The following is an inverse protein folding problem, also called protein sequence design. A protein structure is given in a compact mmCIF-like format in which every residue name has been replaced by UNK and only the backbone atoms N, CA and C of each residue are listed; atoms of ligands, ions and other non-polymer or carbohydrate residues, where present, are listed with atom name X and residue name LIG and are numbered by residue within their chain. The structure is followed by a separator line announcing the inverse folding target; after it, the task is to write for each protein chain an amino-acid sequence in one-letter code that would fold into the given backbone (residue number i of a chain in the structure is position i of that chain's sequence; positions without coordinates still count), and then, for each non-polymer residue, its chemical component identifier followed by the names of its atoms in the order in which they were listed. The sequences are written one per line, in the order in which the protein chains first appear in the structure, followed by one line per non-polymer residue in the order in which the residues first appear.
data_IF_942101466882
#
_entry.id   IF_942101466882
#
_cell.length_a   1.000
_cell.length_b   1.000
_cell.length_c   1.000
_cell.angle_alpha   90.00
_cell.angle_beta   90.00
_cell.angle_gamma   90.00
#
_symmetry.space_group_name_H-M   'P 1'
#
loop_
_entity.id
_entity.type
_entity.pdbx_description
1 polymer ?
#
# COMPACT_ATOMS: atom_id res chain seq x y z
N UNK A 1 29.24 11.68 -39.06
CA UNK A 1 27.75 12.23 -38.56
C UNK A 1 27.08 11.44 -39.32
N UNK A 2 26.04 10.91 -38.65
CA UNK A 2 24.53 10.41 -39.22
C UNK A 2 23.89 10.01 -37.51
N UNK A 3 22.51 10.79 -37.63
CA UNK A 3 21.61 10.45 -36.43
C UNK A 3 20.45 9.76 -37.14
N UNK A 4 20.24 8.45 -36.23
CA UNK A 4 19.04 7.44 -36.14
C UNK A 4 18.99 6.83 -35.15
N UNK A 5 18.09 6.75 -34.46
CA UNK A 5 16.64 7.13 -34.39
C UNK A 5 16.41 6.90 -32.81
N UNK A 6 15.65 8.18 -31.80
CA UNK A 6 15.28 7.79 -30.98
C UNK A 6 13.69 7.14 -30.91
N UNK A 7 13.47 6.25 -31.16
CA UNK A 7 12.26 5.45 -30.92
C UNK A 7 11.76 4.84 -29.76
N UNK A 8 10.59 5.45 -29.34
CA UNK A 8 10.17 5.37 -27.78
C UNK A 8 9.96 3.62 -27.87
N UNK A 9 10.75 2.86 -27.39
CA UNK A 9 10.11 1.58 -26.25
C UNK A 9 9.15 1.90 -26.35
N UNK A 10 8.09 1.32 -27.21
CA UNK A 10 6.56 1.02 -26.81
C UNK A 10 6.94 -0.20 -25.70
N UNK A 11 5.99 0.20 -24.04
CA UNK A 11 7.13 -0.57 -23.53
C UNK A 11 6.31 -1.98 -23.31
N UNK A 12 7.20 -3.36 -23.56
CA UNK A 12 6.59 -4.42 -23.68
C UNK A 12 5.98 -4.63 -22.86
N UNK A 13 4.46 -4.31 -22.51
CA UNK A 13 3.46 -5.21 -21.82
C UNK A 13 3.33 -6.40 -21.64
N UNK A 14 4.21 -7.38 -20.65
CA UNK A 14 4.61 -8.60 -20.31
C UNK A 14 2.69 -8.65 -19.80
N UNK A 15 2.12 -9.84 -20.58
CA UNK A 15 0.52 -10.11 -20.73
C UNK A 15 0.52 -10.94 -19.04
N UNK A 16 -0.44 -10.41 -18.10
CA UNK A 16 -0.75 -10.97 -16.64
C UNK A 16 -1.12 -13.00 -17.22
N UNK A 17 -0.30 -13.75 -16.39
CA UNK A 17 -0.58 -14.57 -16.74
C UNK A 17 -2.01 -15.20 -15.48
N UNK A 18 -2.19 -16.60 -15.95
CA UNK A 18 -3.64 -16.97 -15.23
C UNK A 18 -2.88 -17.33 -13.82
N UNK A 19 -2.01 -17.98 -13.35
CA UNK A 19 -1.19 -18.01 -11.99
C UNK A 19 -0.86 -17.02 -11.37
N UNK A 20 -0.60 -15.51 -12.28
CA UNK A 20 -0.54 -14.46 -11.75
C UNK A 20 -1.69 -13.93 -11.10
N UNK A 21 -2.64 -13.68 -11.89
CA UNK A 21 -4.09 -13.12 -11.15
C UNK A 21 -4.70 -14.03 -9.86
N UNK A 22 -4.74 -15.46 -9.93
CA UNK A 22 -4.95 -16.37 -8.89
C UNK A 22 -3.94 -16.35 -7.54
N UNK A 23 -2.60 -15.88 -7.82
CA UNK A 23 -1.71 -15.64 -6.52
C UNK A 23 -1.93 -13.97 -6.08
N UNK A 24 -2.39 -12.52 -7.04
CA UNK A 24 -2.95 -11.68 -6.64
C UNK A 24 -4.31 -11.78 -5.70
N UNK A 25 -5.31 -12.75 -6.88
CA UNK A 25 -6.88 -12.71 -5.60
C UNK A 25 -6.36 -13.33 -4.42
N UNK A 26 -5.68 -14.49 -4.01
CA UNK A 26 -5.05 -14.85 -2.90
C UNK A 26 -4.63 -13.84 -1.77
N UNK A 27 -3.62 -13.70 -2.46
CA UNK A 27 -2.41 -12.73 -1.30
C UNK A 27 -2.81 -11.40 -1.69
N UNK A 28 -3.27 -11.03 -1.98
CA UNK A 28 -3.48 -8.90 -1.93
C UNK A 28 -4.49 -8.42 -0.92
N UNK A 29 -5.57 -9.06 -0.30
CA UNK A 29 -6.51 -8.96 0.81
C UNK A 29 -5.59 -9.82 2.48
N UNK A 30 -4.05 -10.34 2.04
CA UNK A 30 -3.74 -10.62 3.17
C UNK A 30 -2.53 -9.74 3.95
N UNK A 31 -3.22 -9.47 5.13
CA UNK A 31 -2.45 -7.95 5.45
C UNK A 31 -1.17 -8.32 5.97
N UNK A 32 -0.62 -9.91 5.94
CA UNK A 32 0.68 -10.06 6.31
C UNK A 32 1.79 -10.25 5.63
N UNK A 33 1.08 -9.76 3.64
CA UNK A 33 1.94 -9.68 2.81
C UNK A 33 1.74 -8.47 2.18
N UNK A 34 2.89 -7.43 2.09
CA UNK A 34 3.40 -6.23 1.68
C UNK A 34 3.39 -6.45 -0.04
N UNK A 35 3.14 -5.23 -0.04
CA UNK A 35 2.19 -4.95 -1.78
C UNK A 35 4.06 -5.12 -2.39
N UNK A 36 5.56 -5.39 -1.88
CA UNK A 36 5.96 -4.45 -2.00
C UNK A 36 6.74 -6.26 -2.31
N UNK A 37 6.02 -7.11 -1.27
CA UNK A 37 6.62 -8.57 -1.75
C UNK A 37 5.67 -9.44 -2.70
N UNK A 38 4.56 -8.80 -2.92
CA UNK A 38 3.87 -9.65 -3.63
C UNK A 38 4.39 -9.13 -5.08
N UNK A 39 4.99 -8.04 -5.10
CA UNK A 39 5.68 -7.41 -6.49
C UNK A 39 6.71 -8.02 -6.72
N UNK A 40 7.73 -8.03 -5.57
CA UNK A 40 9.19 -8.86 -5.89
C UNK A 40 8.73 -10.70 -6.48
N UNK A 41 7.80 -11.16 -5.62
CA UNK A 41 7.35 -12.57 -5.45
C UNK A 41 6.94 -12.77 -7.33
N UNK A 42 6.03 -12.04 -8.15
CA UNK A 42 5.93 -11.68 -9.41
C UNK A 42 6.61 -11.49 -10.51
N UNK A 43 7.63 -10.73 -10.22
CA UNK A 43 9.03 -10.52 -10.92
C UNK A 43 7.98 -8.51 -11.61
N UNK A 44 7.08 -7.76 -10.78
CA UNK A 44 6.33 -6.65 -11.67
C UNK A 44 6.65 -5.73 -10.21
N UNK A 45 6.39 -4.02 -11.06
CA UNK A 45 6.59 -3.52 -10.31
C UNK A 45 5.14 -3.20 -9.24
N UNK A 46 5.19 -2.43 -8.34
CA UNK A 46 4.39 -2.28 -7.34
C UNK A 46 3.17 -1.48 -7.70
N UNK A 47 3.56 -0.53 -8.95
CA UNK A 47 2.32 0.00 -9.72
C UNK A 47 1.59 -1.27 -10.36
N UNK A 48 2.06 -2.06 -11.04
CA UNK A 48 1.18 -3.05 -11.89
C UNK A 48 0.56 -3.74 -10.80
N UNK A 49 1.02 -4.44 -10.12
CA UNK A 49 0.21 -5.34 -8.88
C UNK A 49 -1.17 -4.76 -8.62
N UNK A 50 -0.98 -3.20 -7.70
CA UNK A 50 -1.62 -2.14 -7.73
C UNK A 50 -2.99 -2.12 -9.01
N UNK A 51 -2.56 -1.71 -9.87
CA UNK A 51 -3.31 -1.75 -11.22
C UNK A 51 -4.34 -3.06 -11.29
N UNK A 52 -3.26 -4.15 -11.08
CA UNK A 52 -4.13 -5.47 -11.71
C UNK A 52 -5.22 -5.75 -10.27
N UNK A 53 -4.61 -5.43 -9.17
CA UNK A 53 -5.75 -6.07 -7.93
C UNK A 53 -6.82 -5.02 -8.12
N UNK A 54 -6.56 -3.64 -9.20
CA UNK A 54 -8.17 -2.99 -9.72
C UNK A 54 -8.75 -3.53 -10.68
N UNK A 55 -8.11 -4.18 -11.16
CA UNK A 55 -9.05 -5.01 -12.86
C UNK A 55 -9.70 -6.08 -12.04
N UNK A 56 -8.83 -7.22 -10.98
CA UNK A 56 -9.67 -7.84 -10.60
C UNK A 56 -10.72 -7.91 -9.17
N UNK A 57 -10.90 -6.30 -8.85
CA UNK A 57 -11.69 -6.49 -7.70
C UNK A 57 -11.40 -6.76 -6.54
N UNK A 58 -10.15 -6.90 -6.39
CA UNK A 58 -9.71 -7.43 -5.01
C UNK A 58 -9.03 -6.04 -4.46
N UNK A 59 -9.75 -6.22 -3.09
CA UNK A 59 -9.23 -4.74 -2.09
C UNK A 59 -8.64 -5.47 -0.86
N UNK A 60 -7.54 -4.67 -0.61
CA UNK A 60 -7.22 -4.69 0.78
C UNK A 60 -7.37 -4.33 1.90
N UNK A 61 -7.47 -5.51 3.10
CA UNK A 61 -7.81 -5.06 4.39
C UNK A 61 -8.00 -3.61 4.51
N UNK A 62 -8.53 -2.95 5.31
CA UNK A 62 -8.55 -1.39 5.85
C UNK A 62 -7.27 -1.86 7.11
N UNK A 63 -6.11 -0.65 7.10
CA UNK A 63 -5.41 -0.79 8.01
C UNK A 63 -6.00 -0.62 9.25
N UNK A 64 -6.16 -1.64 10.43
CA UNK A 64 -6.50 -1.73 11.70
C UNK A 64 -5.64 -0.90 12.40
N UNK A 65 -5.89 0.52 12.54
CA UNK A 65 -5.20 1.25 13.40
C UNK A 65 -5.97 1.05 14.96
N UNK A 66 -5.05 0.99 15.97
CA UNK A 66 -5.38 1.04 17.51
C UNK A 66 -5.37 2.30 18.04
N UNK A 67 -6.87 2.23 17.29
CA UNK A 67 -7.34 3.74 17.42
C UNK A 67 -7.23 4.85 19.33
N UNK A 68 -7.62 3.69 20.14
CA UNK A 68 -7.40 3.84 21.49
C UNK A 68 -6.09 4.06 21.85
N UNK A 69 -5.04 3.47 21.30
CA UNK A 69 -3.51 3.75 21.65
C UNK A 69 -2.97 4.71 21.16
N UNK A 70 -3.91 5.01 19.92
CA UNK A 70 -3.00 6.09 19.59
C UNK A 70 -3.84 7.71 19.89
N UNK A 71 -4.98 7.45 20.41
CA UNK A 71 -5.13 8.57 20.89
C UNK A 71 -5.15 8.70 22.63
N UNK A 72 -4.64 7.89 23.01
CA UNK A 72 -3.96 7.68 24.73
C UNK A 72 -2.78 8.35 24.59
N UNK A 73 -2.09 7.96 23.72
CA UNK A 73 -0.29 8.57 23.50
C UNK A 73 -0.53 10.47 23.07
N UNK A 74 -1.08 10.61 22.20
CA UNK A 74 -1.69 11.95 21.45
C UNK A 74 -2.19 12.88 22.85
N UNK A 75 -3.18 12.37 23.79
CA UNK A 75 -3.15 13.09 24.89
C UNK A 75 -2.42 13.35 25.71
N UNK A 76 -1.25 12.26 25.86
CA UNK A 76 -0.19 12.71 26.84
C UNK A 76 1.09 13.48 26.24
N UNK A 77 0.09 13.94 25.25
CA UNK A 77 1.48 14.78 24.49
C UNK A 77 2.23 14.67 23.46
N UNK A 78 2.76 12.72 23.35
CA UNK A 78 3.08 12.37 22.10
C UNK A 78 2.80 13.20 20.43
N UNK A 79 4.13 13.51 19.74
CA UNK A 79 4.10 13.95 18.64
C UNK A 79 3.89 12.63 17.34
N UNK A 80 3.69 13.01 16.49
CA UNK A 80 3.07 11.72 15.50
C UNK A 80 4.08 10.85 15.45
N UNK A 81 4.91 11.47 15.04
CA UNK A 81 6.14 10.37 14.97
C UNK A 81 6.15 9.50 15.77
N UNK A 82 6.54 10.03 17.35
CA UNK A 82 6.70 9.14 18.13
C UNK A 82 5.88 8.22 18.61
N UNK A 83 4.40 8.39 18.64
CA UNK A 83 3.41 7.87 18.30
C UNK A 83 3.82 6.16 17.15
N UNK A 84 3.92 6.83 15.87
CA UNK A 84 4.20 6.26 15.05
C UNK A 84 5.12 4.91 15.43
N UNK A 85 6.30 5.44 15.54
CA UNK A 85 7.69 4.14 16.07
C UNK A 85 7.25 3.53 17.03
N UNK A 86 6.23 3.96 18.03
CA UNK A 86 6.02 3.21 18.99
C UNK A 86 5.21 2.15 19.06
N UNK A 87 3.84 2.67 17.87
CA UNK A 87 2.99 1.40 17.54
C UNK A 87 3.53 0.65 16.50
N UNK A 88 4.49 1.02 15.46
CA UNK A 88 4.78 0.41 14.01
C UNK A 88 4.01 0.53 13.07
N UNK A 89 3.13 2.05 13.35
CA UNK A 89 2.90 2.96 12.35
C UNK A 89 3.73 3.78 11.41
N UNK A 90 2.39 4.33 10.22
CA UNK A 90 3.18 5.45 10.17
C UNK A 90 2.89 6.73 10.29
N UNK A 91 3.46 7.94 10.33
CA UNK A 91 2.92 9.35 10.71
C UNK A 91 1.93 9.78 10.32
N UNK A 92 1.81 9.71 8.91
CA UNK A 92 0.43 10.28 8.26
C UNK A 92 -0.50 9.31 8.51
N UNK A 93 -0.50 7.96 9.01
CA UNK A 93 -1.50 7.23 9.44
C UNK A 93 -1.90 7.62 10.86
N UNK A 94 -1.06 7.91 12.08
CA UNK A 94 -1.36 8.23 13.13
C UNK A 94 -1.69 9.90 13.31
N UNK A 95 -1.38 10.84 12.04
CA UNK A 95 -2.31 11.69 11.73
C UNK A 95 -3.54 11.66 11.83
N UNK A 96 -4.14 10.86 10.62
CA UNK A 96 -5.11 10.68 10.29
C UNK A 96 -6.28 9.81 11.42
N UNK A 97 -5.42 9.17 11.69
CA UNK A 97 -6.78 8.74 13.05
C UNK A 97 -6.73 9.35 13.78
N UNK A 98 -5.99 10.52 14.77
CA UNK A 98 -6.27 11.54 15.59
C UNK A 98 -7.02 12.33 14.78
N UNK A 99 -6.82 12.91 13.31
CA UNK A 99 -8.08 13.97 12.79
C UNK A 99 -9.13 13.37 12.95
N UNK A 100 -9.49 12.32 12.22
CA UNK A 100 -10.56 11.46 12.71
C UNK A 100 -11.47 11.15 13.77
N UNK A 101 -10.93 10.91 14.65
CA UNK A 101 -11.37 10.75 16.41
C UNK A 101 -12.04 12.33 16.56
N UNK A 102 -11.06 13.42 16.65
CA UNK A 102 -11.14 14.71 16.81
C UNK A 102 -12.33 15.01 16.13
N UNK A 103 -13.34 14.45 14.99
CA UNK A 103 -14.10 14.77 14.14
C UNK A 103 -15.23 13.79 14.27
N UNK A 104 -15.14 12.81 15.27
CA UNK A 104 -16.30 11.57 15.74
C UNK A 104 -16.26 11.04 14.12
N UNK A 105 -15.51 10.59 13.81
CA UNK A 105 -15.23 9.41 12.32
C UNK A 105 -15.32 7.99 13.01
N UNK A 106 -15.55 7.97 13.76
CA UNK A 106 -14.35 6.46 14.22
C UNK A 106 -14.58 6.87 15.76
#
# INVERSE_FOLDING_TARGET
MSKASRARRFFDYEPWAEWEDEFVTEVYPLASWKIAEIAKKLDRTVDAVVSRAHVLSVKRPPHQLDYDAIWQLWQKGYNYSRIANRLGYLAPSVSYAVKAMQRGRV
#
